data_IF_664484968465
#
_entry.id   IF_664484968465
#
_cell.length_a   1.000
_cell.length_b   1.000
_cell.length_c   1.000
_cell.angle_alpha   90.00
_cell.angle_beta   90.00
_cell.angle_gamma   90.00
#
_symmetry.space_group_name_H-M   'P 1'
#
loop_
_entity.id
_entity.type
_entity.pdbx_description
1 polymer ?
#
# COMPACT_ATOMS: atom_id res chain seq x y z
N UNK A 1 -3.12 3.36 13.24
CA UNK A 1 -3.97 3.28 12.59
C UNK A 1 -3.48 2.89 11.48
N UNK A 2 -4.94 3.11 9.76
CA UNK A 2 -4.48 2.28 8.70
C UNK A 2 -3.92 3.04 7.82
N UNK A 3 -2.93 2.32 7.12
CA UNK A 3 -2.74 2.62 5.70
C UNK A 3 -2.87 2.64 4.46
N UNK A 4 -2.77 2.33 3.28
CA UNK A 4 -2.80 1.40 2.20
C UNK A 4 -1.82 2.23 1.37
N UNK A 5 -0.71 1.00 0.79
CA UNK A 5 -0.53 1.37 -0.66
C UNK A 5 -0.58 0.93 -2.07
N UNK A 6 -0.56 1.63 -3.16
CA UNK A 6 -1.52 1.06 -4.25
C UNK A 6 -0.11 1.65 -4.62
N UNK A 7 0.36 -0.18 -5.38
CA UNK A 7 1.09 -0.27 -6.43
C UNK A 7 1.00 -0.70 -7.61
N UNK A 8 2.03 -0.43 -9.24
CA UNK A 8 1.77 -1.51 -10.11
C UNK A 8 2.94 -1.92 -10.46
N UNK A 9 3.15 -3.28 -10.90
CA UNK A 9 4.49 -3.75 -11.73
C UNK A 9 4.10 -4.19 -13.09
N UNK A 10 4.96 -3.66 -14.14
CA UNK A 10 4.98 -3.75 -15.37
C UNK A 10 5.57 -4.96 -16.05
N UNK A 11 5.03 -6.34 -16.91
CA UNK A 11 5.91 -6.90 -17.85
C UNK A 11 7.09 -6.73 -18.05
N UNK A 12 7.83 -5.35 -17.71
CA UNK A 12 9.16 -5.23 -17.94
C UNK A 12 10.25 -5.43 -16.39
N UNK A 13 9.24 -5.68 -15.26
CA UNK A 13 9.57 -5.82 -13.70
C UNK A 13 9.68 -4.39 -13.29
N UNK A 14 9.10 -3.12 -13.79
CA UNK A 14 9.55 -2.22 -12.92
C UNK A 14 8.29 -2.01 -12.10
N UNK A 15 8.32 -1.27 -11.10
CA UNK A 15 7.22 -0.72 -10.27
C UNK A 15 6.84 0.73 -9.54
N UNK A 16 5.78 1.28 -9.70
CA UNK A 16 5.79 2.12 -8.85
C UNK A 16 4.49 2.59 -8.34
N UNK A 17 4.41 3.48 -7.56
CA UNK A 17 3.61 3.42 -6.27
C UNK A 17 2.92 4.64 -6.12
N UNK A 18 1.72 5.11 -6.15
CA UNK A 18 1.42 5.67 -4.71
C UNK A 18 1.67 6.66 -3.72
N UNK A 19 1.67 7.82 -3.20
CA UNK A 19 1.68 8.01 -1.93
C UNK A 19 0.81 7.11 -1.22
N UNK A 20 1.11 7.39 0.51
CA UNK A 20 0.52 6.01 1.62
C UNK A 20 -0.91 6.99 1.82
N UNK A 21 -1.64 6.51 1.50
CA UNK A 21 -3.34 6.65 2.01
C UNK A 21 -3.64 6.14 3.50
N UNK A 22 -4.18 7.71 4.04
CA UNK A 22 -4.82 6.90 5.71
C UNK A 22 -6.00 6.49 5.13
N UNK A 23 -6.45 5.40 6.02
CA UNK A 23 -7.26 4.68 5.86
C UNK A 23 -8.55 5.33 7.18
N UNK A 24 -9.67 5.22 7.48
CA UNK A 24 -10.82 5.11 8.40
C UNK A 24 -11.72 4.37 8.05
N UNK A 25 -11.75 2.94 8.72
CA UNK A 25 -12.47 1.72 8.88
C UNK A 25 -13.25 2.33 10.31
N UNK A 26 -14.73 2.24 10.22
CA UNK A 26 -15.81 2.24 11.25
C UNK A 26 -16.60 0.85 10.79
N UNK A 27 -16.75 -0.07 11.66
CA UNK A 27 -17.37 -1.16 11.58
C UNK A 27 -17.01 -1.79 10.24
N UNK A 28 -15.81 -2.25 10.07
CA UNK A 28 -15.16 -2.80 9.18
C UNK A 28 -15.21 -2.39 8.19
N UNK A 29 -15.48 -1.57 7.93
CA UNK A 29 -16.00 -0.82 6.47
C UNK A 29 -15.41 0.24 6.31
N UNK A 30 -14.19 0.96 5.43
CA UNK A 30 -13.47 1.73 4.97
C UNK A 30 -14.72 3.33 4.58
N UNK A 31 -14.67 4.24 5.02
CA UNK A 31 -15.47 5.60 5.71
C UNK A 31 -14.43 6.11 4.56
N UNK A 32 -13.41 6.68 5.09
CA UNK A 32 -12.70 7.45 4.11
C UNK A 32 -10.66 6.95 4.52
N UNK A 33 -10.59 7.93 3.00
CA UNK A 33 -9.23 7.70 2.04
C UNK A 33 -8.43 8.89 2.46
N UNK A 34 -7.63 9.46 2.70
CA UNK A 34 -6.73 10.65 2.90
C UNK A 34 -5.55 10.48 2.49
N UNK A 35 -5.17 10.67 1.14
CA UNK A 35 -3.66 10.55 0.57
C UNK A 35 -2.66 12.31 0.51
N UNK A 36 -2.16 12.47 1.06
CA UNK A 36 -1.11 13.78 1.60
C UNK A 36 -0.14 13.48 0.68
N UNK A 37 0.41 14.66 -0.42
CA UNK A 37 1.39 14.87 -1.12
C UNK A 37 2.47 14.67 -0.64
N UNK A 38 2.56 14.61 0.31
CA UNK A 38 4.09 14.58 1.24
C UNK A 38 3.64 13.64 2.73
N UNK A 39 3.60 12.49 2.25
CA UNK A 39 3.71 11.19 3.46
C UNK A 39 4.79 11.14 4.33
N UNK A 40 4.64 10.62 5.48
CA UNK A 40 5.94 10.47 6.21
C UNK A 40 6.86 9.25 5.41
N UNK A 41 8.23 10.02 4.77
CA UNK A 41 9.08 9.53 3.90
C UNK A 41 9.69 8.19 4.78
N UNK A 42 9.78 7.38 6.05
CA UNK A 42 10.63 6.60 6.52
C UNK A 42 9.27 5.60 5.99
N UNK A 43 7.85 5.84 6.79
CA UNK A 43 6.93 4.75 6.26
C UNK A 43 6.28 4.56 5.08
N UNK A 44 6.34 5.90 3.65
CA UNK A 44 6.64 5.70 2.44
C UNK A 44 7.74 4.46 1.47
N UNK A 45 8.70 4.42 2.26
CA UNK A 45 10.32 3.66 1.59
C UNK A 45 9.50 2.38 2.37
N UNK A 46 9.36 2.09 3.46
CA UNK A 46 8.80 1.04 4.59
C UNK A 46 7.86 0.03 3.37
N UNK A 47 6.84 0.79 3.02
CA UNK A 47 5.64 0.34 2.52
C UNK A 47 6.31 0.06 0.92
N UNK A 48 7.17 0.46 0.03
CA UNK A 48 7.29 0.65 -1.41
C UNK A 48 7.89 -0.76 -1.14
N UNK A 49 8.84 -0.93 -0.45
CA UNK A 49 9.93 -1.89 -0.36
C UNK A 49 8.81 -3.55 -0.23
N UNK A 50 8.44 -3.44 1.36
CA UNK A 50 7.25 -4.27 1.35
C UNK A 50 6.87 -4.95 -0.12
N UNK A 51 5.99 -3.91 -0.71
CA UNK A 51 5.18 -4.20 -1.85
C UNK A 51 5.92 -4.62 -3.20
N UNK A 52 6.78 -3.95 -3.61
CA UNK A 52 8.04 -4.48 -4.12
C UNK A 52 8.45 -5.80 -3.93
N UNK A 53 8.85 -5.76 -2.90
CA UNK A 53 9.86 -7.44 -2.79
C UNK A 53 8.26 -8.65 -2.79
N UNK A 54 6.93 -8.41 -2.94
CA UNK A 54 5.27 -9.65 -2.91
C UNK A 54 5.61 -9.20 -4.69
N UNK A 55 5.22 -8.14 -5.15
CA UNK A 55 5.29 -7.98 -6.33
C UNK A 55 6.53 -8.69 -7.42
N UNK A 56 7.62 -8.65 -7.16
CA UNK A 56 8.64 -9.39 -7.74
C UNK A 56 8.67 -10.58 -7.43
N UNK A 57 8.10 -11.45 -5.74
CA UNK A 57 8.53 -12.67 -6.07
C UNK A 57 7.39 -13.53 -6.56
N UNK A 58 6.14 -12.53 -6.35
CA UNK A 58 4.87 -12.80 -7.38
C UNK A 58 5.01 -13.14 -9.13
N UNK A 59 6.44 -12.45 -9.36
CA UNK A 59 6.40 -12.38 -10.92
C UNK A 59 5.00 -11.25 -11.25
N UNK A 60 4.52 -10.47 -10.38
CA UNK A 60 2.96 -10.08 -10.38
C UNK A 60 3.18 -9.08 -11.47
N UNK A 61 1.85 -8.99 -12.45
CA UNK A 61 1.58 -7.84 -13.61
C UNK A 61 0.16 -7.19 -13.56
N UNK A 62 0.34 -5.84 -13.21
CA UNK A 62 -0.99 -4.91 -12.73
C UNK A 62 -0.77 -4.50 -11.58
N UNK A 63 -1.61 -3.83 -11.25
CA UNK A 63 -2.36 -2.91 -9.76
C UNK A 63 -2.15 -4.30 -8.68
N UNK A 64 -1.95 -3.91 -7.43
CA UNK A 64 -2.00 -4.58 -6.23
C UNK A 64 -2.02 -2.54 -4.84
N UNK A 65 -3.35 -3.50 -4.11
CA UNK A 65 -2.96 -2.68 -2.75
C UNK A 65 -2.63 -3.34 -1.59
N UNK A 66 -1.75 -2.63 -1.02
CA UNK A 66 -1.83 -3.21 0.47
C UNK A 66 -1.28 -2.54 1.81
N UNK A 67 -2.65 -3.29 2.53
CA UNK A 67 -3.43 -2.69 4.00
C UNK A 67 -2.34 -2.89 4.50
N UNK A 68 -1.98 -2.24 5.69
CA UNK A 68 -0.72 -2.17 6.75
C UNK A 68 -1.65 -1.36 8.25
N UNK A 69 -1.19 -1.71 9.19
CA UNK A 69 -0.99 -1.32 10.33
C UNK A 69 0.20 -0.54 10.83
N UNK A 70 -0.26 1.09 11.43
CA UNK A 70 1.05 1.49 11.75
C UNK A 70 0.89 1.23 13.21
N UNK A 71 2.18 0.86 13.63
CA UNK A 71 2.87 0.12 15.01
C UNK A 71 3.94 0.92 15.42
N UNK A 72 3.52 2.56 15.77
CA UNK A 72 4.84 3.00 16.26
C UNK A 72 5.32 3.82 14.73
N UNK A 73 6.53 3.45 14.46
CA UNK A 73 7.71 3.83 13.28
C UNK A 73 7.75 2.78 12.55
N UNK A 74 6.89 1.50 12.42
CA UNK A 74 6.70 0.53 11.41
C UNK A 74 5.41 0.57 10.54
N UNK A 75 5.48 -0.39 9.89
CA UNK A 75 4.44 -1.10 8.90
C UNK A 75 4.01 -2.59 9.43
N UNK A 76 2.88 -2.85 9.39
CA UNK A 76 2.48 -4.47 9.50
C UNK A 76 1.63 -4.38 8.36
N UNK A 77 1.62 -5.73 7.65
CA UNK A 77 0.63 -5.77 6.69
C UNK A 77 -0.43 -6.42 6.93
N UNK A 78 -1.24 -6.30 6.70
CA UNK A 78 -2.71 -6.24 7.10
C UNK A 78 -3.57 -7.18 6.00
N UNK A 79 -3.57 -6.70 4.75
CA UNK A 79 -4.52 -7.55 3.18
C UNK A 79 -3.56 -7.19 2.25
N UNK A 80 -3.53 -7.69 1.15
CA UNK A 80 -3.64 -7.59 0.01
C UNK A 80 -4.13 -7.85 -0.85
N UNK A 81 -4.70 -7.27 -1.56
CA UNK A 81 -6.06 -6.64 -2.84
C UNK A 81 -4.96 -7.09 -4.05
N UNK A 82 -5.34 -7.89 -5.08
CA UNK A 82 -4.51 -8.51 -6.50
C UNK A 82 -5.51 -7.72 -7.55
N UNK A 83 -5.59 -6.52 -7.17
CA UNK A 83 -6.90 -5.65 -8.37
C UNK A 83 -6.78 -4.40 -7.68
N UNK A 84 -7.37 -3.14 -8.43
CA UNK A 84 -7.32 -1.88 -8.11
C UNK A 84 -8.33 -2.22 -7.02
N UNK A 85 -8.08 -0.82 -5.94
CA UNK A 85 -8.93 -0.94 -4.62
C UNK A 85 -9.68 0.75 -4.46
N UNK A 86 -10.67 0.38 -3.49
CA UNK A 86 -11.38 1.61 -2.97
C UNK A 86 -10.53 2.56 -2.19
N UNK A 87 -9.53 2.25 -1.39
CA UNK A 87 -8.41 3.11 -0.65
C UNK A 87 -7.24 3.83 -1.64
#
# INVERSE_FOLDING_TARGET
GEVSLVGARGHDGRSVFYPLTHNLHEDGILRASVALPQPNPALQRQAEQMLAAILNELNYVGVMAMECFIVGDRLLINELAPRVHNS
#
